data_IF_780200915665
#
_entry.id   IF_780200915665
#
_cell.length_a   1.000
_cell.length_b   1.000
_cell.length_c   1.000
_cell.angle_alpha   90.00
_cell.angle_beta   90.00
_cell.angle_gamma   90.00
#
_symmetry.space_group_name_H-M   'P 1'
#
loop_
_entity.id
_entity.type
_entity.pdbx_description
1 polymer ?
#
# COMPACT_ATOMS: atom_id res chain seq x y z
N UNK A 1 11.17 9.47 -6.68
CA UNK A 1 9.59 9.07 -7.52
C UNK A 1 9.12 7.90 -6.48
N UNK A 2 7.52 8.14 -5.85
CA UNK A 2 6.95 7.02 -5.13
C UNK A 2 5.72 7.23 -5.92
N UNK A 3 5.40 5.68 -5.12
CA UNK A 3 4.44 4.75 -6.10
C UNK A 3 3.27 4.38 -5.25
N UNK A 4 2.03 4.95 -5.46
CA UNK A 4 0.79 4.56 -4.68
C UNK A 4 -0.17 3.91 -5.38
N UNK A 5 -0.73 3.07 -4.72
CA UNK A 5 -1.95 2.16 -4.91
C UNK A 5 -3.35 2.41 -4.25
N UNK A 6 -3.96 2.78 -5.40
CA UNK A 6 -5.73 3.23 -4.65
C UNK A 6 -6.17 2.17 -5.49
N UNK A 7 -7.56 1.88 -4.36
CA UNK A 7 -8.52 0.97 -4.77
C UNK A 7 -9.95 0.99 -3.48
N UNK A 8 -10.92 1.11 -4.13
CA UNK A 8 -12.60 0.86 -3.93
C UNK A 8 -12.22 0.15 -2.87
N UNK A 9 -11.77 -1.09 -2.98
CA UNK A 9 -11.59 -2.40 -2.06
C UNK A 9 -10.75 -2.54 -1.24
N UNK A 10 -10.38 -3.32 -0.14
CA UNK A 10 -9.49 -3.13 1.02
C UNK A 10 -8.20 -3.64 0.13
N UNK A 11 -6.83 -3.42 0.53
CA UNK A 11 -6.16 -4.43 -0.12
C UNK A 11 -5.22 -5.22 0.57
N UNK A 12 -4.94 -6.25 -0.14
CA UNK A 12 -4.22 -7.47 0.57
C UNK A 12 -3.33 -7.08 1.06
N UNK A 13 -3.10 -7.96 2.22
CA UNK A 13 -1.75 -8.03 2.99
C UNK A 13 -0.72 -7.92 2.31
N UNK A 14 0.41 -7.17 2.03
CA UNK A 14 1.89 -7.36 1.41
C UNK A 14 3.25 -7.61 2.00
N UNK A 15 3.58 -8.68 2.37
CA UNK A 15 4.72 -9.49 2.64
C UNK A 15 5.86 -9.10 2.05
N UNK A 16 6.85 -8.46 2.98
CA UNK A 16 8.19 -8.83 2.07
C UNK A 16 9.27 -9.56 2.71
N UNK A 17 9.28 -10.71 2.07
CA UNK A 17 9.89 -11.85 2.39
C UNK A 17 10.89 -12.67 1.25
N UNK A 18 11.69 -12.87 2.04
CA UNK A 18 13.22 -12.97 1.04
C UNK A 18 12.85 -14.78 0.91
N UNK A 19 12.68 -15.05 -0.49
CA UNK A 19 12.41 -16.47 -1.09
C UNK A 19 13.78 -17.06 -1.36
N UNK A 20 14.22 -16.79 -2.07
CA UNK A 20 15.89 -17.08 -2.32
C UNK A 20 17.25 -16.20 -1.94
N UNK A 21 18.62 -16.68 -1.25
CA UNK A 21 18.96 -15.63 -0.98
C UNK A 21 19.91 -15.24 -2.55
N UNK A 22 19.59 -15.39 -3.45
CA UNK A 22 20.15 -14.93 -4.50
C UNK A 22 19.44 -13.84 -5.07
N UNK A 23 18.09 -13.84 -4.94
CA UNK A 23 17.00 -12.72 -5.24
C UNK A 23 17.08 -11.49 -3.68
N UNK A 24 17.17 -11.53 -2.95
CA UNK A 24 16.82 -10.69 -1.64
C UNK A 24 15.76 -10.79 -1.38
N UNK A 25 15.18 -10.09 -0.78
CA UNK A 25 13.41 -9.48 0.04
C UNK A 25 12.83 -8.80 -1.17
N UNK A 26 11.49 -9.62 -1.94
CA UNK A 26 10.83 -9.04 -2.24
C UNK A 26 9.40 -9.03 -1.63
N UNK A 27 8.16 -7.96 -2.55
CA UNK A 27 6.82 -7.58 -2.28
C UNK A 27 5.93 -8.91 -2.43
N UNK A 28 5.25 -9.87 -1.44
CA UNK A 28 4.72 -11.31 -2.26
C UNK A 28 3.07 -11.26 -1.56
N UNK A 29 2.42 -11.71 -1.97
CA UNK A 29 0.99 -12.14 -1.61
C UNK A 29 1.08 -13.19 -1.41
N UNK A 30 -0.27 -13.19 -0.61
CA UNK A 30 -0.28 -14.89 -0.40
C UNK A 30 -1.36 -15.25 -1.52
N UNK A 31 -0.82 -16.59 -2.29
CA UNK A 31 -1.91 -16.86 -3.29
C UNK A 31 -3.65 -17.45 -2.73
N UNK A 32 -3.59 -17.63 -2.33
CA UNK A 32 -4.76 -18.42 -1.10
C UNK A 32 -5.66 -16.95 -1.44
N UNK A 33 -5.07 -15.76 -0.66
CA UNK A 33 -6.11 -14.65 -0.76
C UNK A 33 -6.25 -13.87 -2.30
N UNK A 34 -5.17 -13.78 -2.80
CA UNK A 34 -5.45 -13.59 -4.37
C UNK A 34 -6.82 -14.18 -5.24
N UNK A 35 -6.46 -15.73 -5.07
CA UNK A 35 -7.47 -16.35 -5.61
C UNK A 35 -9.00 -16.39 -5.25
N UNK A 36 -9.28 -16.11 -3.42
CA UNK A 36 -10.13 -15.55 -2.94
C UNK A 36 -10.92 -14.28 -3.68
N UNK A 37 -9.98 -13.59 -3.61
CA UNK A 37 -10.58 -12.14 -3.96
C UNK A 37 -11.12 -11.83 -5.64
N UNK A 38 -9.76 -12.59 -6.52
CA UNK A 38 -10.42 -12.87 -7.70
C UNK A 38 -11.75 -13.85 -8.13
N UNK A 39 -12.03 -14.56 -7.08
CA UNK A 39 -12.72 -15.96 -7.64
C UNK A 39 -12.50 -16.78 -7.93
N UNK A 40 -11.51 -17.37 -8.45
CA UNK A 40 -10.86 -18.00 -9.48
C UNK A 40 -10.36 -19.26 -8.67
N UNK A 41 -9.86 -20.51 -9.18
CA UNK A 41 -9.24 -21.49 -8.83
C UNK A 41 -7.75 -21.53 -8.96
N UNK A 42 -7.20 -21.93 -8.19
CA UNK A 42 -5.41 -21.99 -8.65
C UNK A 42 -5.51 -22.88 -9.92
N UNK A 43 -5.65 -23.41 -10.25
CA UNK A 43 -5.48 -24.04 -11.65
C UNK A 43 -6.25 -22.73 -12.73
N UNK A 44 -7.11 -22.02 -12.05
CA UNK A 44 -7.74 -20.87 -13.75
C UNK A 44 -6.78 -19.95 -13.34
N UNK A 45 -6.14 -19.06 -12.36
CA UNK A 45 -5.03 -18.49 -12.36
C UNK A 45 -3.83 -18.72 -12.81
N UNK A 46 -3.30 -19.75 -12.83
CA UNK A 46 -2.04 -20.05 -13.27
C UNK A 46 -2.36 -20.59 -15.09
N UNK A 47 -3.67 -21.03 -15.77
CA UNK A 47 -3.49 -20.65 -16.73
C UNK A 47 -3.86 -19.73 -17.26
N UNK A 48 -4.81 -18.85 -16.76
CA UNK A 48 -4.69 -17.29 -17.31
C UNK A 48 -3.36 -16.25 -17.50
N UNK A 49 -2.73 -16.80 -16.21
CA UNK A 49 -1.39 -15.75 -16.09
C UNK A 49 -0.13 -16.58 -16.05
N UNK A 50 0.20 -17.11 -17.11
CA UNK A 50 1.43 -18.05 -16.79
C UNK A 50 2.62 -17.45 -16.12
N UNK A 51 2.76 -16.27 -16.48
CA UNK A 51 3.98 -15.13 -16.54
C UNK A 51 3.98 -14.90 -15.05
N UNK A 52 3.15 -14.96 -14.56
CA UNK A 52 3.20 -14.32 -13.01
C UNK A 52 3.84 -14.96 -12.17
N UNK A 53 4.74 -14.82 -11.66
CA UNK A 53 5.60 -15.96 -10.44
C UNK A 53 5.05 -15.98 -9.09
N UNK A 54 5.15 -16.99 -9.34
CA UNK A 54 4.64 -18.30 -7.70
C UNK A 54 5.54 -19.14 -7.26
N UNK A 55 5.93 -18.61 -5.78
CA UNK A 55 6.59 -19.59 -5.64
C UNK A 55 6.13 -20.31 -3.76
N UNK A 56 7.05 -21.33 -3.71
CA UNK A 56 6.56 -21.69 -2.46
C UNK A 56 7.18 -21.99 -1.00
N UNK A 57 6.73 -21.13 -0.08
CA UNK A 57 8.00 -21.14 1.02
C UNK A 57 6.73 -22.06 1.95
N UNK A 58 7.85 -22.31 3.17
CA UNK A 58 7.75 -23.11 4.54
C UNK A 58 6.87 -21.99 5.36
N UNK A 59 5.83 -22.33 5.95
CA UNK A 59 4.97 -21.73 6.75
C UNK A 59 6.02 -20.99 7.64
N UNK A 60 6.33 -21.82 8.23
CA UNK A 60 7.38 -21.69 9.51
C UNK A 60 8.35 -20.07 9.24
N UNK A 61 8.83 -20.68 8.49
CA UNK A 61 9.99 -19.76 7.77
C UNK A 61 9.25 -18.44 7.22
N UNK A 62 7.88 -18.27 6.65
CA UNK A 62 6.92 -17.19 6.20
C UNK A 62 6.96 -16.22 7.84
N UNK A 63 6.47 -17.39 8.45
CA UNK A 63 6.44 -16.87 10.10
C UNK A 63 7.66 -15.99 10.68
N UNK A 64 8.30 -16.50 10.71
CA UNK A 64 9.91 -15.84 10.89
C UNK A 64 10.24 -15.02 10.40
N UNK A 65 9.95 -14.68 8.90
CA UNK A 65 10.63 -13.42 8.56
C UNK A 65 9.50 -12.17 8.55
N UNK A 66 7.76 -12.34 8.57
CA UNK A 66 7.19 -11.62 8.69
C UNK A 66 7.04 -11.21 10.24
N UNK A 67 7.18 -11.54 11.29
CA UNK A 67 7.08 -11.34 12.57
C UNK A 67 8.45 -10.38 13.01
N UNK A 68 9.52 -10.56 12.20
CA UNK A 68 10.65 -9.75 12.57
C UNK A 68 10.33 -8.30 11.88
N UNK A 69 9.62 -7.74 10.85
CA UNK A 69 9.16 -6.53 10.42
C UNK A 69 8.48 -5.72 11.72
N UNK A 70 8.61 -4.61 11.37
CA UNK A 70 8.14 -3.83 12.48
C UNK A 70 6.55 -3.33 12.43
N UNK A 71 6.68 -3.59 10.96
CA UNK A 71 5.29 -2.84 10.42
C UNK A 71 4.11 -3.95 10.64
N UNK A 72 4.51 -5.48 10.74
CA UNK A 72 3.62 -6.70 10.68
C UNK A 72 3.59 -6.88 12.54
N UNK A 73 4.18 -6.07 13.68
CA UNK A 73 4.27 -5.64 14.88
C UNK A 73 2.89 -6.37 15.64
N UNK A 74 1.68 -6.08 15.01
CA UNK A 74 0.37 -6.75 15.42
C UNK A 74 0.11 -7.89 15.27
N UNK A 75 -0.16 -8.52 16.85
CA UNK A 75 -0.34 -10.27 15.88
C UNK A 75 -1.75 -10.61 15.33
N UNK A 76 -2.63 -9.53 15.48
CA UNK A 76 -3.91 -10.23 14.42
C UNK A 76 -3.91 -10.39 13.13
N UNK A 77 -2.59 -10.16 12.65
CA UNK A 77 -2.62 -10.30 11.16
C UNK A 77 -1.31 -11.85 11.08
N UNK A 78 -1.33 -12.10 12.16
CA UNK A 78 -0.24 -13.34 12.44
C UNK A 78 -0.93 -14.44 12.86
N UNK A 79 -2.05 -14.37 13.73
CA UNK A 79 -2.72 -15.35 14.21
C UNK A 79 -3.14 -16.91 13.45
N UNK A 80 -3.13 -16.27 11.83
CA UNK A 80 -3.61 -17.31 11.03
C UNK A 80 -2.60 -18.20 10.82
N UNK A 81 -0.84 -17.81 11.23
CA UNK A 81 -0.17 -18.81 10.66
C UNK A 81 0.68 -19.60 11.89
N UNK A 82 0.98 -20.49 11.68
CA UNK A 82 1.56 -21.66 13.13
C UNK A 82 3.14 -21.33 12.72
N UNK A 83 3.95 -21.35 13.64
CA UNK A 83 5.67 -20.82 13.70
C UNK A 83 5.99 -22.01 13.89
N UNK A 84 6.06 -23.08 13.92
CA UNK A 84 6.03 -24.54 13.96
C UNK A 84 5.37 -25.43 12.81
N UNK A 85 4.58 -24.79 12.23
CA UNK A 85 4.10 -25.47 10.49
C UNK A 85 5.17 -25.86 9.71
N UNK A 86 4.95 -27.29 9.39
CA UNK A 86 5.41 -28.01 8.01
C UNK A 86 4.64 -27.55 6.77
N UNK A 87 3.69 -27.14 7.03
CA UNK A 87 2.75 -26.78 5.66
C UNK A 87 3.46 -25.55 4.64
N UNK A 88 2.98 -25.67 3.21
CA UNK A 88 3.86 -24.75 2.43
C UNK A 88 2.75 -23.54 2.28
N UNK A 89 3.14 -22.47 1.81
CA UNK A 89 2.47 -21.45 1.56
C UNK A 89 3.12 -20.56 0.15
N UNK A 90 1.82 -20.81 -0.77
CA UNK A 90 2.25 -20.13 -2.16
C UNK A 90 2.07 -18.63 -2.26
N UNK A 91 3.46 -17.98 -2.54
CA UNK A 91 3.30 -16.78 -2.82
C UNK A 91 3.52 -16.64 -4.22
N UNK A 92 2.43 -15.12 -4.52
CA UNK A 92 2.29 -14.48 -5.61
C UNK A 92 3.58 -12.99 -6.20
N UNK A 93 4.07 -13.11 -6.71
CA UNK A 93 4.92 -11.28 -6.77
C UNK A 93 4.54 -10.65 -7.01
N UNK A 94 4.60 -9.39 -5.60
CA UNK A 94 3.88 -8.41 -5.98
C UNK A 94 4.05 -7.06 -7.43
N UNK A 95 3.50 -7.24 -8.11
CA UNK A 95 3.82 -6.65 -9.57
C UNK A 95 2.47 -5.77 -9.80
N UNK A 96 3.01 -4.54 -10.74
CA UNK A 96 1.62 -3.79 -11.13
C UNK A 96 0.64 -4.32 -11.71
N UNK A 97 0.66 -5.06 -12.82
CA UNK A 97 0.35 -6.40 -13.33
C UNK A 97 -0.70 -6.99 -12.51
N UNK A 98 -0.56 -7.28 -11.58
CA UNK A 98 -0.88 -8.16 -10.33
C UNK A 98 -1.95 -7.22 -9.82
N UNK A 99 -1.55 -5.79 -9.34
CA UNK A 99 -2.44 -4.89 -8.51
C UNK A 99 -3.67 -4.38 -9.71
N UNK A 100 -3.50 -4.25 -11.07
CA UNK A 100 -4.15 -3.84 -11.95
C UNK A 100 -5.24 -5.14 -12.33
N UNK A 101 -5.04 -6.26 -11.96
CA UNK A 101 -5.45 -7.37 -12.07
C UNK A 101 -6.55 -7.60 -11.17
N UNK A 102 -6.45 -6.90 -9.33
CA UNK A 102 -6.87 -6.98 -8.43
C UNK A 102 -7.77 -5.82 -8.49
N UNK A 103 -7.91 -4.91 -9.44
CA UNK A 103 -9.00 -3.89 -9.27
C UNK A 103 -8.12 -3.07 -8.83
N UNK A 104 -7.32 -1.96 -8.41
CA UNK A 104 -6.42 -1.49 -8.09
C UNK A 104 -5.98 0.03 -9.49
N UNK A 105 -5.41 0.74 -9.17
CA UNK A 105 -4.87 2.09 -9.77
C UNK A 105 -3.64 2.34 -9.30
N UNK A 106 -2.83 2.49 -9.88
CA UNK A 106 -1.12 2.81 -9.70
C UNK A 106 -0.55 4.08 -10.18
N UNK A 107 -0.43 4.91 -9.11
CA UNK A 107 -0.43 6.55 -9.54
C UNK A 107 1.23 6.58 -9.15
N UNK A 108 2.02 7.85 -9.82
CA UNK A 108 3.64 8.01 -9.49
C UNK A 108 3.32 9.74 -9.64
N UNK A 109 3.82 9.82 -8.02
CA UNK A 109 4.49 11.32 -7.76
C UNK A 109 5.80 11.35 -7.49
N UNK A 110 5.81 12.30 -8.79
CA UNK A 110 7.30 13.31 -8.89
C UNK A 110 7.52 13.75 -7.44
N UNK A 111 9.22 13.99 -6.94
CA UNK A 111 9.01 14.92 -6.07
C UNK A 111 9.25 16.85 -6.25
N UNK A 112 9.13 16.72 -7.54
CA UNK A 112 9.29 17.97 -8.32
C UNK A 112 7.65 18.37 -8.10
N UNK A 113 6.68 17.53 -8.24
CA UNK A 113 5.48 18.04 -8.22
C UNK A 113 4.41 18.62 -6.67
N UNK A 114 6.03 18.34 -5.66
CA UNK A 114 5.35 19.01 -4.43
C UNK A 114 6.11 20.18 -3.97
N UNK A 115 6.22 20.91 -5.26
CA UNK A 115 6.87 22.23 -4.76
C UNK A 115 5.80 23.16 -3.53
N UNK A 116 6.87 24.13 -3.15
CA UNK A 116 6.16 24.67 -1.70
C UNK A 116 4.97 25.59 -2.36
N UNK A 117 4.54 25.55 -3.66
CA UNK A 117 3.28 26.64 -3.98
C UNK A 117 2.15 26.56 -3.40
N UNK A 118 2.10 27.58 -2.51
CA UNK A 118 1.46 28.59 -1.91
C UNK A 118 -0.36 28.46 -1.76
N UNK A 119 -0.93 27.08 -1.79
CA UNK A 119 -2.34 27.02 -1.68
C UNK A 119 -3.26 27.07 -0.75
N UNK A 120 -2.06 27.56 0.78
CA UNK A 120 -2.58 27.44 2.08
C UNK A 120 -2.97 29.27 2.51
N UNK A 121 -2.45 30.08 1.39
CA UNK A 121 -2.84 31.39 1.53
C UNK A 121 -4.31 32.38 1.04
N UNK A 122 -4.84 31.34 0.47
CA UNK A 122 -6.15 32.31 -0.07
C UNK A 122 -7.46 32.12 0.66
N UNK A 123 -7.97 32.29 1.65
CA UNK A 123 -8.51 32.60 2.49
C UNK A 123 -8.81 33.26 3.46
N UNK A 124 -8.01 34.66 3.29
CA UNK A 124 -7.83 36.14 4.08
C UNK A 124 -7.92 37.05 2.94
N UNK A 125 -8.44 37.35 2.44
CA UNK A 125 -8.70 38.91 1.99
C UNK A 125 -10.36 38.84 0.70
N UNK A 126 -11.52 38.51 1.66
CA UNK A 126 -12.35 39.66 1.39
C UNK A 126 -13.64 40.04 1.96
N UNK A 127 -13.52 41.33 1.86
CA UNK A 127 -14.53 41.80 2.59
C UNK A 127 -14.64 43.20 3.27
N UNK A 128 -13.52 43.77 3.10
CA UNK A 128 -13.37 45.51 4.19
C UNK A 128 -14.52 46.40 3.21
N UNK A 129 -15.85 46.51 3.57
CA UNK A 129 -16.75 47.62 3.08
C UNK A 129 -17.12 48.14 4.38
N UNK A 130 -16.69 49.67 4.34
CA UNK A 130 -16.97 50.95 5.38
C UNK A 130 -18.26 51.55 6.14
N UNK A 131 -18.13 51.72 7.10
CA UNK A 131 -18.86 53.39 7.18
C UNK A 131 -18.56 54.25 8.55
N UNK A 132 -18.49 55.55 8.41
CA UNK A 132 -18.17 56.54 9.18
C UNK A 132 -18.41 56.75 10.75
N UNK A 133 -17.75 57.64 10.99
CA UNK A 133 -17.95 58.19 12.15
C UNK A 133 -17.07 58.86 13.21
N UNK A 134 -16.53 60.21 12.88
CA UNK A 134 -16.45 61.45 13.57
C UNK A 134 -15.71 61.38 14.73
N UNK A 135 -14.91 62.30 14.69
CA UNK A 135 -14.62 63.33 15.90
C UNK A 135 -14.02 63.57 17.08
N UNK A 136 -13.01 64.09 17.25
CA UNK A 136 -12.11 64.59 18.13
C UNK A 136 -10.77 64.12 18.48
N UNK A 137 -9.47 64.77 19.00
CA UNK A 137 -8.93 66.13 19.24
C UNK A 137 -7.50 66.29 19.28
N UNK A 138 -6.80 67.09 19.09
CA UNK A 138 -5.82 68.04 19.72
C UNK A 138 -4.56 68.06 19.05
N UNK A 139 -3.98 69.16 18.42
CA UNK A 139 -2.92 70.25 18.59
C UNK A 139 -1.52 69.80 17.87
N UNK A 140 -1.24 70.56 16.77
CA UNK A 140 -0.44 71.53 17.00
C UNK A 140 -0.39 72.49 16.28
#
# INVERSE_FOLDING_TARGET
MFEFEFSESPLLPCYNVQVSVAQGPRNWLLLSDVLKKLKMSSRIFRCNFPNVEIVTIAEAEFYRQVSASLLFSCSKDLEAFNPESKELLDLVEFTNELQTLLGSSMEWLHPSDTGPDDHWKSSQTAGGSGHTQSKRDLQK
#
